data_IF_896684322852
#
_entry.id   IF_896684322852
#
_cell.length_a   1.000
_cell.length_b   1.000
_cell.length_c   1.000
_cell.angle_alpha   90.00
_cell.angle_beta   90.00
_cell.angle_gamma   90.00
#
_symmetry.space_group_name_H-M   'P 1'
#
loop_
_entity.id
_entity.type
_entity.pdbx_description
1 polymer ?
#
# COMPACT_ATOMS: atom_id res chain seq x y z
N UNK A 1 11.71 6.58 -3.99
CA UNK A 1 11.96 6.64 -2.55
C UNK A 1 13.49 6.41 -2.45
N UNK A 2 13.61 7.19 -0.94
CA UNK A 2 14.55 7.03 -0.45
C UNK A 2 15.16 5.86 0.53
N UNK A 3 16.05 5.03 -0.08
CA UNK A 3 16.09 4.25 1.48
C UNK A 3 16.18 4.30 2.91
N UNK A 4 17.41 5.19 3.08
CA UNK A 4 17.73 5.66 4.22
C UNK A 4 19.03 4.79 4.34
N UNK A 5 19.99 3.92 3.32
CA UNK A 5 20.69 3.53 3.03
C UNK A 5 21.96 3.48 2.17
N UNK A 6 21.37 4.72 1.44
CA UNK A 6 22.46 5.83 0.06
C UNK A 6 21.55 5.27 -0.95
N UNK A 7 20.58 4.34 -1.35
CA UNK A 7 20.10 4.37 -2.35
C UNK A 7 18.58 4.65 -2.62
N UNK A 8 18.57 5.11 -3.68
CA UNK A 8 17.08 5.67 -4.19
C UNK A 8 16.63 4.26 -4.86
N UNK A 9 15.31 4.03 -4.19
CA UNK A 9 14.52 2.84 -4.90
C UNK A 9 13.31 3.19 -6.04
N UNK A 10 13.17 2.22 -7.14
CA UNK A 10 11.94 2.46 -7.72
C UNK A 10 11.48 1.33 -8.02
N UNK A 11 9.94 1.79 -8.64
CA UNK A 11 9.79 -0.18 -8.98
C UNK A 11 8.96 0.25 -10.54
N UNK A 12 8.79 -0.77 -11.30
CA UNK A 12 7.68 -0.97 -12.15
C UNK A 12 6.54 -2.14 -11.95
N UNK A 13 5.81 -2.46 -13.19
CA UNK A 13 5.20 -3.17 -13.23
C UNK A 13 5.28 -4.84 -12.54
N UNK A 14 6.73 -4.77 -12.85
CA UNK A 14 7.64 -6.08 -12.98
C UNK A 14 9.25 -6.13 -11.96
N UNK A 15 9.49 -4.95 -11.72
CA UNK A 15 10.82 -5.32 -10.80
C UNK A 15 11.00 -4.08 -9.48
N UNK A 16 11.94 -4.05 -8.95
CA UNK A 16 12.13 -3.23 -8.13
C UNK A 16 13.80 -2.99 -8.43
N UNK A 17 13.97 -1.64 -8.87
CA UNK A 17 15.58 -1.17 -8.81
C UNK A 17 15.83 -0.28 -8.13
N UNK A 18 17.15 -0.06 -7.83
CA UNK A 18 18.12 0.49 -6.64
C UNK A 18 18.78 1.47 -7.45
N UNK A 19 19.56 2.67 -7.28
CA UNK A 19 20.12 3.54 -7.66
C UNK A 19 20.84 4.29 -6.39
N UNK A 20 22.44 4.60 -6.92
CA UNK A 20 23.16 5.36 -5.54
C UNK A 20 23.15 6.94 -6.03
N UNK A 21 23.35 6.81 -8.10
CA UNK A 21 22.93 8.04 -8.61
C UNK A 21 23.05 8.26 -9.78
N UNK A 22 22.84 9.30 -10.73
CA UNK A 22 22.69 9.46 -12.08
C UNK A 22 23.25 9.09 -12.88
N UNK A 23 24.71 8.32 -12.58
CA UNK A 23 25.60 7.75 -14.04
C UNK A 23 24.89 6.66 -15.10
N UNK A 24 23.50 6.28 -14.50
CA UNK A 24 22.87 5.65 -15.33
C UNK A 24 23.41 3.69 -15.18
N UNK A 25 23.54 3.80 -13.80
CA UNK A 25 24.04 2.40 -13.37
C UNK A 25 23.22 2.46 -12.43
N UNK A 26 22.56 0.56 -12.24
CA UNK A 26 21.35 0.17 -11.43
C UNK A 26 21.56 -1.20 -10.92
N UNK A 27 20.61 -1.61 -9.98
CA UNK A 27 20.36 -2.89 -9.68
C UNK A 27 19.32 -3.16 -9.46
N UNK A 28 18.60 -4.36 -9.79
CA UNK A 28 17.34 -5.14 -10.29
C UNK A 28 17.28 -6.06 -9.13
N UNK A 29 16.39 -6.33 -8.37
CA UNK A 29 16.30 -7.12 -7.05
C UNK A 29 15.89 -8.40 -8.07
N UNK A 30 16.04 -9.61 -7.69
CA UNK A 30 15.84 -11.02 -8.18
C UNK A 30 14.20 -10.76 -7.29
N UNK A 31 13.36 -11.17 -7.19
CA UNK A 31 11.99 -12.14 -6.44
C UNK A 31 12.14 -13.46 -6.92
N UNK A 32 13.19 -14.00 -7.45
CA UNK A 32 13.52 -15.11 -7.66
C UNK A 32 11.68 -15.67 -8.68
N UNK A 33 10.78 -16.57 -8.09
CA UNK A 33 9.51 -17.00 -8.46
C UNK A 33 8.22 -16.66 -7.94
N UNK A 34 8.28 -15.78 -6.70
CA UNK A 34 7.03 -14.60 -6.15
C UNK A 34 6.82 -13.66 -7.01
N UNK A 35 5.57 -13.96 -8.03
CA UNK A 35 5.03 -12.86 -8.46
C UNK A 35 5.19 -11.61 -7.54
N UNK A 36 5.53 -10.88 -8.38
CA UNK A 36 4.95 -8.90 -7.79
C UNK A 36 3.37 -8.79 -7.62
N UNK A 37 2.69 -9.07 -8.58
CA UNK A 37 1.34 -8.63 -8.92
C UNK A 37 1.40 -7.65 -9.56
N UNK A 38 0.19 -6.70 -9.40
CA UNK A 38 0.39 -5.38 -9.87
C UNK A 38 0.79 -4.51 -8.56
N UNK A 39 1.84 -3.60 -8.61
CA UNK A 39 2.82 -3.22 -7.62
C UNK A 39 1.89 -1.53 -8.33
N UNK A 40 2.12 -0.88 -6.82
CA UNK A 40 1.13 0.46 -7.01
C UNK A 40 2.56 1.45 -5.94
N UNK A 41 3.12 1.14 -5.04
CA UNK A 41 3.28 2.02 -3.99
C UNK A 41 4.81 1.19 -3.26
N UNK A 42 5.84 2.45 -2.98
CA UNK A 42 7.36 1.93 -1.99
C UNK A 42 6.72 2.15 -0.77
N UNK A 43 7.46 1.97 0.06
CA UNK A 43 6.86 2.23 1.76
C UNK A 43 8.32 1.82 2.11
N UNK A 44 8.92 2.74 3.17
CA UNK A 44 10.27 2.88 4.19
C UNK A 44 9.19 2.36 5.42
N UNK A 45 9.29 1.21 5.83
CA UNK A 45 8.44 0.93 6.75
C UNK A 45 9.80 0.13 8.30
N UNK A 46 10.00 0.21 9.08
CA UNK A 46 10.72 -0.28 10.43
C UNK A 46 12.35 -0.20 9.80
N UNK A 47 12.30 0.76 9.18
CA UNK A 47 14.11 0.99 8.70
C UNK A 47 14.26 0.26 7.35
N UNK A 48 13.55 -0.71 6.57
CA UNK A 48 13.20 -1.20 5.20
C UNK A 48 12.36 -0.86 4.50
N UNK A 49 12.94 -0.83 3.11
CA UNK A 49 12.20 -0.79 1.87
C UNK A 49 10.98 -1.98 1.72
N UNK A 50 9.58 -2.01 1.36
CA UNK A 50 8.84 -2.85 1.26
C UNK A 50 7.92 -2.21 -0.05
N UNK A 51 7.86 -3.34 -0.64
CA UNK A 51 6.83 -3.47 -1.96
C UNK A 51 5.29 -3.87 -1.51
N UNK A 52 4.54 -2.34 -2.29
CA UNK A 52 3.23 -3.18 -2.38
C UNK A 52 2.86 -3.42 -3.15
N UNK A 53 2.21 -4.74 -3.09
CA UNK A 53 1.82 -5.48 -4.16
C UNK A 53 0.27 -5.28 -4.15
N UNK A 54 -0.35 -4.46 -5.16
CA UNK A 54 -2.35 -3.53 -4.47
C UNK A 54 -2.69 -5.05 -5.08
N UNK A 55 -2.56 -5.37 -6.43
CA UNK A 55 -3.66 -6.45 -6.61
C UNK A 55 -3.58 -7.65 -5.52
N UNK A 56 -2.60 -8.34 -4.63
CA UNK A 56 -2.36 -9.46 -4.12
C UNK A 56 -2.65 -8.97 -2.78
N UNK A 57 -2.89 -7.96 -2.17
CA UNK A 57 -3.04 -7.11 -1.02
C UNK A 57 -1.56 -7.87 -0.01
N UNK A 58 -0.38 -7.96 -0.70
CA UNK A 58 1.09 -8.44 -0.14
C UNK A 58 1.62 -6.95 0.29
N UNK A 59 2.72 -7.37 1.18
CA UNK A 59 3.07 -6.11 1.51
C UNK A 59 4.52 -6.69 1.85
N UNK A 60 5.55 -6.52 0.56
CA UNK A 60 6.78 -7.12 0.31
C UNK A 60 7.93 -6.77 1.23
N UNK A 61 8.68 -7.16 2.02
CA UNK A 61 9.68 -6.72 2.84
C UNK A 61 10.95 -6.77 2.16
N UNK A 62 11.50 -6.29 1.79
CA UNK A 62 13.03 -6.85 1.02
C UNK A 62 14.41 -6.49 2.59
N UNK A 63 14.86 -7.86 2.24
CA UNK A 63 15.46 -8.24 4.06
C UNK A 63 16.97 -7.89 3.46
N UNK A 64 17.19 -8.56 1.96
CA UNK A 64 18.40 -8.40 1.84
C UNK A 64 18.53 -8.03 0.44
N UNK A 65 18.71 -6.78 -0.57
CA UNK A 65 18.55 -6.78 -1.78
C UNK A 65 19.54 -7.08 -2.99
N UNK A 66 21.01 -7.51 -2.28
CA UNK A 66 21.93 -8.20 -2.99
C UNK A 66 22.18 -9.64 -3.27
N UNK A 67 21.11 -10.21 -1.88
CA UNK A 67 20.87 -11.75 -1.90
C UNK A 67 19.76 -12.04 -2.58
N UNK A 68 18.48 -11.00 -2.83
CA UNK A 68 17.44 -11.98 -3.14
C UNK A 68 16.48 -12.14 -1.95
N UNK A 69 16.89 -11.82 -0.99
CA UNK A 69 15.96 -12.07 0.19
C UNK A 69 15.02 -10.44 0.44
N UNK A 70 13.55 -12.02 0.76
CA UNK A 70 12.26 -11.04 1.10
C UNK A 70 11.40 -11.94 1.91
N UNK A 71 10.22 -10.64 2.53
CA UNK A 71 9.56 -11.52 3.44
C UNK A 71 8.67 -10.95 3.00
N UNK A 72 7.32 -12.31 2.77
CA UNK A 72 5.63 -11.56 2.18
C UNK A 72 5.18 -11.64 3.30
N UNK A 73 4.09 -10.17 3.53
CA UNK A 73 3.04 -10.13 4.60
C UNK A 73 2.08 -10.71 3.49
N UNK A 74 1.37 -11.45 3.12
CA UNK A 74 -0.22 -11.74 2.93
C UNK A 74 -0.84 -11.46 4.20
N UNK A 75 -1.91 -11.69 3.82
CA UNK A 75 -3.46 -11.56 4.89
C UNK A 75 -4.64 -12.55 4.28
N UNK A 76 -5.42 -13.19 5.21
CA UNK A 76 -5.98 -13.84 5.37
C UNK A 76 -7.59 -13.34 4.97
N UNK A 77 -7.27 -12.39 4.84
CA UNK A 77 -8.57 -11.26 4.37
C UNK A 77 -8.28 -10.89 2.82
N UNK A 78 -7.48 -11.41 2.32
CA UNK A 78 -7.44 -11.59 0.76
C UNK A 78 -8.08 -12.32 -0.56
N UNK A 79 -9.08 -12.30 -1.16
CA UNK A 79 -9.72 -12.86 -1.90
C UNK A 79 -9.32 -13.14 -3.23
N UNK A 80 -9.30 -12.29 -4.16
CA UNK A 80 -8.82 -12.30 -5.56
C UNK A 80 -7.75 -10.98 -5.44
N UNK A 81 -7.50 -11.49 -6.72
CA UNK A 81 -6.46 -10.37 -7.10
C UNK A 81 -7.03 -9.50 -8.28
N UNK A 82 -6.83 -8.10 -8.10
CA UNK A 82 -8.17 -7.30 -8.72
C UNK A 82 -7.25 -5.90 -8.69
N UNK A 83 -7.64 -5.04 -9.57
CA UNK A 83 -7.09 -3.63 -9.90
C UNK A 83 -7.66 -2.66 -9.19
N UNK A 84 -8.77 -2.98 -8.41
CA UNK A 84 -10.03 -2.37 -7.46
C UNK A 84 -11.17 -3.41 -7.30
N UNK A 85 -11.26 -2.55 -6.04
CA UNK A 85 -12.51 -3.72 -5.33
C UNK A 85 -13.36 -3.17 -4.21
N UNK A 86 -13.62 -4.09 -3.18
CA UNK A 86 -14.14 -3.65 -1.73
C UNK A 86 -13.98 -5.00 -0.62
N UNK A 87 -13.75 -5.04 0.10
CA UNK A 87 -13.37 -5.67 1.47
C UNK A 87 -13.90 -6.84 1.32
N UNK A 88 -15.17 -6.67 1.37
CA UNK A 88 -16.12 -7.56 1.08
C UNK A 88 -16.16 -8.59 0.25
N UNK A 89 -15.23 -8.26 -1.36
CA UNK A 89 -15.50 -8.86 -2.52
C UNK A 89 -13.77 -9.35 -2.44
N UNK A 90 -13.00 -9.06 -2.25
CA UNK A 90 -11.79 -8.57 -3.06
C UNK A 90 -10.47 -8.90 -1.47
N UNK A 91 -11.21 -8.24 -0.41
CA UNK A 91 -9.59 -8.23 0.36
C UNK A 91 -9.21 -6.68 -0.11
N UNK A 92 -8.24 -6.37 0.92
CA UNK A 92 -7.90 -5.22 0.18
C UNK A 92 -6.66 -5.22 -0.69
N UNK A 93 -7.28 -4.13 -1.42
CA UNK A 93 -6.43 -3.53 -2.60
C UNK A 93 -5.19 -2.48 -2.37
N UNK A 94 -4.29 -2.45 -2.20
CA UNK A 94 -3.14 -1.94 -1.62
C UNK A 94 -2.96 -0.20 -2.41
N UNK A 95 -3.19 0.95 -1.76
CA UNK A 95 -3.07 2.07 -2.58
C UNK A 95 -1.35 2.35 -1.78
N UNK A 96 -1.22 1.79 -0.82
CA UNK A 96 -0.25 2.46 0.03
C UNK A 96 -0.13 2.33 1.66
N UNK A 97 1.34 1.94 1.75
CA UNK A 97 1.03 1.71 3.21
C UNK A 97 2.30 2.75 3.99
N UNK A 98 1.77 2.84 5.43
CA UNK A 98 2.55 3.90 5.95
C UNK A 98 2.79 3.61 7.72
N UNK A 99 3.12 4.34 8.62
CA UNK A 99 3.86 3.60 10.31
C UNK A 99 3.52 5.31 10.69
N UNK A 100 2.48 5.34 11.83
CA UNK A 100 2.60 6.56 12.41
C UNK A 100 2.13 5.94 14.13
N UNK A 101 2.89 6.01 14.79
CA UNK A 101 2.57 6.19 16.46
C UNK A 101 2.25 4.48 16.78
N UNK A 102 2.86 4.09 16.40
CA UNK A 102 2.74 2.56 16.96
C UNK A 102 1.88 1.88 15.80
N UNK A 103 1.08 2.31 15.06
CA UNK A 103 0.20 1.61 14.04
C UNK A 103 0.87 1.43 12.49
N UNK A 104 0.58 0.60 11.52
CA UNK A 104 0.89 0.17 10.06
C UNK A 104 -0.63 1.09 9.81
N UNK A 105 -0.83 2.19 8.64
CA UNK A 105 -2.04 2.60 8.02
C UNK A 105 -2.00 2.58 6.88
N UNK A 106 -2.96 1.22 6.28
CA UNK A 106 -2.97 1.35 4.38
C UNK A 106 -3.76 1.66 3.88
N UNK A 107 -4.15 2.24 2.70
CA UNK A 107 -5.38 2.46 1.88
C UNK A 107 -5.97 1.61 1.09
N UNK A 108 -6.49 1.29 0.51
CA UNK A 108 -7.02 0.50 -0.49
C UNK A 108 -8.00 0.73 -1.91
N UNK A 109 -7.82 0.52 -2.99
CA UNK A 109 -8.95 1.16 -3.68
C UNK A 109 -9.82 0.53 -3.71
N UNK A 110 -10.92 1.18 -3.84
CA UNK A 110 -12.26 0.26 -3.42
C UNK A 110 -13.46 1.33 -4.07
N UNK A 111 -14.34 1.12 -4.87
CA UNK A 111 -15.30 1.85 -5.85
C UNK A 111 -16.41 1.43 -6.70
N UNK A 112 -17.64 1.41 -6.41
CA UNK A 112 -18.43 0.51 -6.78
C UNK A 112 -18.13 0.16 -7.84
N UNK A 113 -18.06 1.03 -9.09
CA UNK A 113 -17.69 0.49 -10.76
C UNK A 113 -17.04 -0.82 -10.50
N UNK A 114 -16.30 -1.03 -9.79
CA UNK A 114 -15.52 -2.62 -9.48
C UNK A 114 -15.79 -3.62 -8.61
N UNK A 115 -16.73 -3.67 -7.72
CA UNK A 115 -17.10 -3.91 -6.89
C UNK A 115 -18.85 -3.93 -6.97
N UNK A 116 -19.83 -4.05 -7.65
CA UNK A 116 -21.26 -3.92 -7.53
C UNK A 116 -21.72 -4.82 -6.73
N UNK A 117 -22.58 -4.09 -6.24
CA UNK A 117 -23.40 -5.00 -5.21
C UNK A 117 -22.41 -4.98 -3.60
N UNK A 118 -21.16 -4.02 -3.53
CA UNK A 118 -20.49 -4.79 -2.20
C UNK A 118 -20.65 -3.24 -1.92
N UNK A 119 -20.45 -3.08 -0.50
CA UNK A 119 -19.78 -1.85 0.23
C UNK A 119 -18.45 -1.57 0.02
N UNK A 120 -18.44 -0.23 -0.80
CA UNK A 120 -16.58 0.24 -0.79
C UNK A 120 -16.42 1.46 0.14
N UNK A 121 -17.31 1.69 0.52
CA UNK A 121 -16.54 2.78 1.85
C UNK A 121 -16.08 1.87 3.09
N UNK A 122 -16.14 0.82 3.24
CA UNK A 122 -15.54 0.51 4.43
C UNK A 122 -14.19 -0.39 4.13
N UNK A 123 -13.17 -0.74 5.33
CA UNK A 123 -12.09 -1.24 5.15
C UNK A 123 -11.19 -0.39 4.16
N UNK A 124 -11.42 0.92 3.40
CA UNK A 124 -10.37 1.83 2.54
C UNK A 124 -9.57 2.54 3.33
N UNK A 125 -9.38 2.64 4.13
CA UNK A 125 -8.16 2.86 5.35
C UNK A 125 -8.39 1.87 6.48
N UNK A 126 -7.47 1.26 6.83
CA UNK A 126 -7.35 0.35 7.98
C UNK A 126 -5.98 0.57 8.13
N UNK A 127 -5.87 -0.04 9.63
CA UNK A 127 -4.46 -0.05 10.72
C UNK A 127 -4.42 -1.38 11.43
N UNK A 128 -3.13 -2.05 11.43
CA UNK A 128 -3.22 -2.36 12.74
C UNK A 128 -1.70 -2.49 13.31
N UNK A 129 -1.37 -3.16 14.40
CA UNK A 129 0.03 -3.09 15.02
C UNK A 129 0.88 -3.93 14.59
N UNK A 130 0.86 -5.15 14.42
CA UNK A 130 1.77 -5.98 14.08
C UNK A 130 1.44 -6.74 12.89
N UNK A 131 2.79 -7.43 12.26
CA UNK A 131 2.94 -8.02 10.79
C UNK A 131 1.68 -9.34 11.24
N UNK A 132 1.66 -10.05 12.44
CA UNK A 132 0.99 -10.82 12.99
C UNK A 132 -0.59 -10.76 12.80
N UNK A 133 -0.77 -9.45 13.04
CA UNK A 133 -2.03 -8.91 12.87
C UNK A 133 -2.76 -9.27 11.68
N UNK A 134 -1.80 -8.17 10.69
CA UNK A 134 -2.54 -8.06 9.25
C UNK A 134 -2.40 -8.97 8.83
N UNK A 135 -1.69 -9.98 8.73
CA UNK A 135 -1.66 -11.69 8.41
C UNK A 135 -3.22 -12.45 8.58
N UNK A 136 -3.21 -12.00 9.87
CA UNK A 136 -4.74 -12.47 10.57
C UNK A 136 -5.69 -11.77 10.29
N UNK A 137 -6.00 -10.86 9.32
CA UNK A 137 -6.96 -10.42 9.09
C UNK A 137 -7.62 -9.25 10.69
N UNK A 138 -7.27 -9.03 11.78
CA UNK A 138 -7.03 -8.29 12.73
C UNK A 138 -6.90 -7.08 12.42
N UNK A 139 -7.28 -6.33 11.44
CA UNK A 139 -6.84 -4.85 11.10
C UNK A 139 -8.50 -3.77 11.71
N UNK A 140 -7.83 -2.76 12.16
CA UNK A 140 -9.40 -1.64 12.48
C UNK A 140 -9.65 -0.94 11.60
N UNK A 141 -10.86 -0.85 11.10
CA UNK A 141 -11.52 0.24 10.37
C UNK A 141 -11.49 1.31 10.59
N UNK A 142 -10.88 2.10 9.95
CA UNK A 142 -10.74 3.70 10.21
C UNK A 142 -11.37 4.94 8.87
N UNK A 143 -11.98 3.65 8.07
CA UNK A 143 -12.66 4.61 7.10
C UNK A 143 -13.86 5.73 7.23
N UNK A 144 -14.21 5.62 8.30
CA UNK A 144 -15.26 6.91 8.87
C UNK A 144 -14.38 8.09 8.99
N UNK A 145 -13.51 8.33 9.35
CA UNK A 145 -12.32 9.49 8.77
C UNK A 145 -12.55 10.13 7.39
N UNK A 146 -12.55 9.28 6.46
CA UNK A 146 -12.79 9.66 4.93
C UNK A 146 -14.14 10.05 4.57
N UNK A 147 -14.06 10.97 3.92
CA UNK A 147 -15.51 11.41 2.77
C UNK A 147 -16.02 10.31 2.47
N UNK A 148 -17.35 9.49 2.13
CA UNK A 148 -17.93 8.62 1.37
C UNK A 148 -17.43 9.02 0.06
N UNK A 149 -17.62 7.41 -0.63
CA UNK A 149 -16.94 7.73 -1.95
C UNK A 149 -15.67 7.83 -2.58
N UNK A 150 -15.22 8.36 -1.58
CA UNK A 150 -13.52 8.88 -1.78
C UNK A 150 -12.65 7.49 -1.74
N UNK A 151 -11.48 7.46 -2.31
CA UNK A 151 -10.79 6.68 -3.00
C UNK A 151 -8.90 7.23 -1.77
N UNK A 152 -8.99 6.70 -0.98
CA UNK A 152 -7.41 7.18 -0.54
C UNK A 152 -6.64 6.43 -1.28
N UNK A 153 -5.77 7.64 -1.39
CA UNK A 153 -4.61 7.17 -2.78
C UNK A 153 -3.23 7.15 -2.12
N UNK A 154 -3.04 8.47 -1.91
CA UNK A 154 -1.41 8.37 -1.43
C UNK A 154 -1.47 8.64 -0.02
N UNK A 155 -0.72 8.00 0.57
CA UNK A 155 -0.66 8.02 1.96
C UNK A 155 1.22 8.22 2.70
N UNK A 156 1.07 9.65 3.32
CA UNK A 156 2.16 9.82 4.21
C UNK A 156 2.29 10.81 5.36
N UNK A 157 3.16 10.83 6.05
CA UNK A 157 2.57 11.32 7.34
C UNK A 157 3.79 12.16 7.92
N UNK A 158 3.29 13.28 8.60
CA UNK A 158 4.76 13.88 10.03
C UNK A 158 4.56 13.51 10.96
N UNK A 159 5.40 13.55 12.09
CA UNK A 159 5.34 13.34 13.62
C UNK A 159 4.08 13.24 14.07
N UNK A 160 2.95 13.46 13.54
CA UNK A 160 1.55 13.83 14.68
C UNK A 160 0.96 13.04 13.76
N UNK A 161 0.36 13.27 12.59
CA UNK A 161 -0.85 13.52 11.53
C UNK A 161 -0.43 12.46 10.49
N UNK A 162 -1.71 11.47 9.58
CA UNK A 162 -1.58 11.03 8.35
C UNK A 162 -1.58 12.20 7.53
N UNK A 163 -0.81 12.49 6.36
CA UNK A 163 -1.50 12.93 5.10
C UNK A 163 -1.79 12.02 3.90
N UNK A 164 -2.59 12.31 3.40
CA UNK A 164 -3.18 11.71 2.39
C UNK A 164 -4.08 12.67 1.35
N UNK A 165 -4.09 11.92 0.65
CA UNK A 165 -4.85 12.45 -0.96
C UNK A 165 -5.79 11.42 -1.04
N UNK A 166 -7.02 12.40 -1.50
CA UNK A 166 -8.27 10.87 -2.19
C UNK A 166 -8.77 11.49 -3.30
N UNK A 167 -9.40 10.46 -4.20
CA UNK A 167 -10.05 11.36 -5.30
C UNK A 167 -11.36 10.65 -5.45
N UNK A 168 -12.65 10.64 -6.44
CA UNK A 168 -13.46 10.07 -6.75
C UNK A 168 -13.68 9.56 -7.75
N UNK A 169 -13.47 8.21 -7.82
CA UNK A 169 -13.38 7.44 -9.16
C UNK A 169 -14.86 7.12 -10.36
N UNK A 170 -15.81 7.84 -8.94
CA UNK A 170 -17.26 7.64 -9.66
C UNK A 170 -17.86 8.89 -10.68
N UNK A 171 -16.87 9.86 -10.19
CA UNK A 171 -17.21 11.11 -10.52
C UNK A 171 -15.54 11.73 -10.74
N UNK A 172 -14.92 11.40 -11.56
CA UNK A 172 -13.93 11.79 -11.81
C UNK A 172 -13.53 13.39 -12.51
N UNK A 173 -12.58 14.12 -11.42
CA UNK A 173 -12.14 15.48 -11.48
C UNK A 173 -13.02 15.87 -10.11
N UNK A 174 -13.81 15.40 -9.71
CA UNK A 174 -15.66 16.07 -8.33
C UNK A 174 -14.62 15.76 -7.06
N UNK A 175 -14.03 16.20 -6.39
CA UNK A 175 -13.57 16.25 -5.03
C UNK A 175 -12.49 15.66 -4.65
N UNK A 176 -11.86 15.42 -5.11
CA UNK A 176 -10.39 15.49 -5.38
C UNK A 176 -10.06 16.53 -4.14
N UNK A 177 -9.15 15.55 -3.06
CA UNK A 177 -8.38 16.28 -1.95
C UNK A 177 -7.37 15.79 -0.90
N UNK A 178 -6.28 16.67 -0.94
CA UNK A 178 -5.35 16.19 0.25
C UNK A 178 -5.61 16.61 1.71
N UNK A 179 -5.45 16.24 2.56
CA UNK A 179 -5.98 16.48 3.79
C UNK A 179 -4.96 16.01 4.79
N UNK A 180 -4.88 16.17 6.05
CA UNK A 180 -4.63 15.91 7.34
C UNK A 180 -5.35 14.85 7.91
N UNK A 181 -5.43 13.89 8.38
CA UNK A 181 -6.38 12.97 9.59
C UNK A 181 -5.46 13.10 11.22
N UNK A 182 -6.06 13.40 12.02
CA UNK A 182 -5.85 12.83 13.18
C UNK A 182 -6.53 11.73 13.61
N UNK A 183 -5.51 10.98 13.61
CA UNK A 183 -6.31 9.48 14.05
C UNK A 183 -5.87 8.95 15.70
#
# INVERSE_FOLDING_TARGET
MDGGDGFAYIVDAHHLFRIRDFSGQGEILNFGNHPMGYVRALALLDGKVHVISASRGEIIRVDDFSKGQITVFSTVAHKADADAGAYGKTGPILNGVTQLKGYYYASSYFTPSYAPGYDTDTHRLIRWRTWQDYQQGKVEDVSDALPRGQVPYFLSHDSQRLMMTSYNHEKPCQGDIAFYLSL
#
